data_IF_824828459825
#
_entry.id   IF_824828459825
#
_cell.length_a   1.000
_cell.length_b   1.000
_cell.length_c   1.000
_cell.angle_alpha   90.00
_cell.angle_beta   90.00
_cell.angle_gamma   90.00
#
_symmetry.space_group_name_H-M   'P 1'
#
loop_
_entity.id
_entity.type
_entity.pdbx_description
1 polymer ?
#
# COMPACT_ATOMS: atom_id res chain seq x y z
N UNK A 1 -8.18 -22.77 8.83
CA UNK A 1 -7.33 -22.90 7.94
C UNK A 1 -8.40 -21.88 7.22
N UNK A 2 -8.59 -20.82 6.37
CA UNK A 2 -9.21 -19.63 5.08
C UNK A 2 -9.60 -20.88 4.09
N UNK A 3 -10.71 -20.79 3.92
CA UNK A 3 -11.05 -21.84 2.69
C UNK A 3 -10.46 -21.02 1.67
N UNK A 4 -9.37 -21.59 0.55
CA UNK A 4 -9.46 -21.28 -0.33
C UNK A 4 -10.43 -21.66 -1.50
N UNK A 5 -10.34 -20.73 -2.57
CA UNK A 5 -11.33 -21.06 -3.71
C UNK A 5 -10.36 -21.01 -5.17
N UNK A 6 -10.79 -22.37 -5.34
CA UNK A 6 -9.87 -22.59 -7.04
C UNK A 6 -10.70 -21.58 -8.15
N UNK A 7 -9.81 -21.16 -8.96
CA UNK A 7 -10.36 -20.58 -9.88
C UNK A 7 -8.83 -20.58 -11.65
N UNK A 8 -9.61 -20.64 -12.74
CA UNK A 8 -8.48 -20.66 -13.74
C UNK A 8 -9.29 -19.86 -14.52
N UNK A 9 -7.95 -19.17 -15.19
CA UNK A 9 -7.97 -18.00 -15.41
C UNK A 9 -7.17 -18.09 -17.17
N UNK A 10 -7.68 -17.49 -18.04
CA UNK A 10 -7.08 -17.21 -19.31
C UNK A 10 -5.86 -16.13 -19.23
N UNK A 11 -4.78 -16.41 -19.42
CA UNK A 11 -3.93 -15.70 -19.29
C UNK A 11 -2.58 -15.71 -20.53
N UNK A 12 -1.73 -14.27 -20.90
CA UNK A 12 -1.58 -14.69 -21.84
C UNK A 12 0.09 -15.71 -21.57
N UNK A 13 1.15 -16.07 -21.95
CA UNK A 13 1.81 -17.03 -22.28
C UNK A 13 2.73 -16.00 -21.43
N UNK A 14 3.22 -15.09 -21.71
CA UNK A 14 4.33 -14.15 -20.99
C UNK A 14 4.02 -14.15 -19.33
N UNK A 15 2.43 -13.91 -19.03
CA UNK A 15 2.38 -14.04 -17.54
C UNK A 15 2.61 -15.23 -17.53
N UNK A 16 2.15 -15.93 -17.29
CA UNK A 16 2.52 -17.68 -16.46
C UNK A 16 3.81 -17.66 -16.87
N UNK A 17 4.79 -17.97 -17.61
CA UNK A 17 5.99 -17.58 -17.70
C UNK A 17 6.70 -17.23 -16.85
N UNK A 18 6.33 -15.74 -16.72
CA UNK A 18 6.90 -14.48 -15.27
C UNK A 18 6.46 -14.91 -14.39
N UNK A 19 5.32 -15.81 -13.90
CA UNK A 19 4.84 -16.15 -12.17
C UNK A 19 5.40 -17.32 -12.26
N UNK A 20 5.30 -18.57 -12.91
CA UNK A 20 6.37 -19.37 -12.91
C UNK A 20 7.90 -19.19 -12.67
N UNK A 21 8.65 -18.37 -13.37
CA UNK A 21 9.60 -17.56 -12.76
C UNK A 21 10.36 -17.05 -11.38
N UNK A 22 8.94 -16.26 -11.22
CA UNK A 22 9.12 -15.81 -9.79
C UNK A 22 9.31 -17.10 -8.86
N UNK A 23 7.87 -17.40 -8.82
CA UNK A 23 8.22 -18.94 -7.58
C UNK A 23 9.55 -19.56 -7.99
N UNK A 24 9.48 -20.18 -8.87
CA UNK A 24 10.42 -21.20 -9.31
C UNK A 24 12.16 -21.17 -9.72
N UNK A 25 12.18 -19.65 -9.74
CA UNK A 25 13.82 -19.35 -9.73
C UNK A 25 13.89 -18.28 -9.14
N UNK A 26 13.32 -17.38 -8.83
CA UNK A 26 13.76 -16.39 -8.14
C UNK A 26 13.40 -16.01 -6.38
N UNK A 27 12.38 -17.45 -6.37
CA UNK A 27 12.01 -17.51 -4.65
C UNK A 27 10.54 -16.78 -4.61
N UNK A 28 10.50 -16.16 -4.84
CA UNK A 28 9.52 -14.26 -4.10
C UNK A 28 8.25 -15.06 -3.61
N UNK A 29 7.93 -16.22 -3.45
CA UNK A 29 6.80 -16.92 -2.72
C UNK A 29 7.23 -18.54 -3.24
N UNK A 30 6.03 -18.87 -2.16
CA UNK A 30 6.28 -20.72 -1.95
C UNK A 30 5.73 -21.58 -2.64
N UNK A 31 4.79 -20.18 -4.16
CA UNK A 31 4.31 -21.27 -4.81
C UNK A 31 4.03 -20.09 -6.24
N UNK A 32 3.36 -20.64 -7.08
CA UNK A 32 2.81 -20.10 -8.05
C UNK A 32 1.61 -19.04 -7.65
N UNK A 33 0.81 -19.79 -6.99
CA UNK A 33 -0.57 -19.16 -5.90
C UNK A 33 -0.61 -18.14 -5.16
N UNK A 34 0.97 -18.19 -4.25
CA UNK A 34 1.16 -16.95 -3.64
C UNK A 34 1.92 -15.85 -4.51
N UNK A 35 2.36 -16.07 -5.88
CA UNK A 35 2.82 -15.10 -6.28
C UNK A 35 2.07 -14.02 -6.49
N UNK A 36 0.90 -14.83 -6.98
CA UNK A 36 -0.37 -13.88 -7.78
C UNK A 36 -1.19 -13.38 -6.62
N UNK A 37 -1.57 -13.96 -5.45
CA UNK A 37 -1.59 -13.49 -3.97
C UNK A 37 -0.98 -12.27 -3.57
N UNK A 38 -0.03 -12.01 -3.61
CA UNK A 38 1.34 -11.10 -3.55
C UNK A 38 0.89 -9.98 -4.53
N UNK A 39 0.95 -10.09 -5.68
CA UNK A 39 0.74 -9.39 -6.53
C UNK A 39 -0.81 -8.62 -6.60
N UNK A 40 -1.69 -9.24 -6.08
CA UNK A 40 -3.25 -8.45 -5.58
C UNK A 40 -2.74 -7.47 -4.89
N UNK A 41 -2.48 -7.93 -3.77
CA UNK A 41 -1.98 -7.57 -2.30
C UNK A 41 -1.51 -6.40 -2.83
N UNK A 42 -0.40 -6.48 -3.30
CA UNK A 42 0.34 -4.69 -3.84
C UNK A 42 -0.20 -4.31 -4.41
N UNK A 43 -1.23 -4.61 -5.67
CA UNK A 43 -2.42 -3.93 -6.44
C UNK A 43 -3.12 -3.10 -5.67
N UNK A 44 -3.65 -3.74 -4.44
CA UNK A 44 -4.38 -3.19 -3.18
C UNK A 44 -3.99 -1.79 -2.77
N UNK A 45 -2.39 -2.29 -2.46
CA UNK A 45 -1.87 -1.57 -1.98
C UNK A 45 -1.67 -0.13 -2.59
N UNK A 46 -1.17 -0.14 -3.56
CA UNK A 46 -0.70 1.02 -4.73
C UNK A 46 -1.95 1.83 -4.65
N UNK A 47 -3.32 1.07 -4.70
CA UNK A 47 -4.15 2.13 -5.38
C UNK A 47 -4.66 2.90 -4.20
N UNK A 48 -4.83 2.37 -2.92
CA UNK A 48 -4.85 2.98 -1.81
C UNK A 48 -4.02 3.97 -1.66
N UNK A 49 -2.89 3.84 -1.83
CA UNK A 49 -1.76 4.72 -1.27
C UNK A 49 -1.71 6.03 -2.13
N UNK A 50 -2.07 5.83 -3.12
CA UNK A 50 -2.79 6.81 -4.45
C UNK A 50 -3.96 7.59 -4.30
N UNK A 51 -5.01 6.87 -3.42
CA UNK A 51 -6.00 7.51 -3.54
C UNK A 51 -6.02 8.27 -2.09
N UNK A 52 -5.23 7.85 -1.13
CA UNK A 52 -4.84 8.61 0.00
C UNK A 52 -3.61 10.07 0.19
N UNK A 53 -3.04 9.51 -1.37
CA UNK A 53 -1.63 10.28 -1.19
C UNK A 53 -3.00 11.89 -2.44
N UNK A 54 -4.07 11.62 -2.76
CA UNK A 54 -4.90 12.51 -3.63
C UNK A 54 -5.74 13.24 -2.40
N UNK A 55 -6.10 12.07 -1.46
CA UNK A 55 -7.13 13.00 -0.52
C UNK A 55 -6.03 14.09 0.31
N UNK A 56 -4.40 13.49 0.51
CA UNK A 56 -3.57 14.57 1.57
C UNK A 56 -3.46 15.85 0.24
N UNK A 57 -3.37 15.73 -0.99
CA UNK A 57 -3.18 16.73 -1.86
C UNK A 57 -4.37 17.56 -1.75
N UNK A 58 -5.81 17.23 -1.81
CA UNK A 58 -6.93 18.10 -1.37
C UNK A 58 -6.70 18.42 0.01
N UNK A 59 -6.34 17.78 0.50
CA UNK A 59 -6.54 18.54 1.89
C UNK A 59 -5.76 19.93 2.36
N UNK A 60 -4.41 19.65 1.45
CA UNK A 60 -3.24 20.62 1.42
C UNK A 60 -3.62 21.90 0.92
N UNK A 61 -4.74 21.75 0.11
CA UNK A 61 -5.26 23.05 -0.73
C UNK A 61 -6.35 23.35 0.02
N UNK A 62 -7.27 22.64 1.32
CA UNK A 62 -7.80 23.32 1.81
C UNK A 62 -7.92 24.28 3.05
N UNK A 63 -8.27 25.27 2.74
CA UNK A 63 -8.15 26.49 4.12
C UNK A 63 -8.47 26.49 5.47
N UNK A 64 -9.34 25.28 5.58
CA UNK A 64 -9.64 24.41 6.93
C UNK A 64 -9.19 23.71 7.49
N UNK A 65 -8.85 22.59 6.52
CA UNK A 65 -7.82 21.46 7.31
C UNK A 65 -6.41 22.11 7.58
N UNK A 66 -6.05 23.22 7.00
CA UNK A 66 -4.65 23.91 7.25
C UNK A 66 -4.85 24.48 8.54
N UNK A 67 -6.14 25.41 8.47
CA UNK A 67 -5.97 26.00 9.54
C UNK A 67 -6.41 25.20 10.85
N UNK A 68 -6.99 23.74 10.91
CA UNK A 68 -7.30 23.36 11.81
C UNK A 68 -5.71 22.50 12.25
N UNK A 69 -5.02 21.61 11.24
CA UNK A 69 -3.82 21.30 11.26
C UNK A 69 -2.89 22.73 12.33
N UNK A 70 -2.41 23.71 11.83
CA UNK A 70 -2.05 24.67 12.48
C UNK A 70 -2.38 24.92 14.14
N UNK A 71 -3.81 24.82 13.99
CA UNK A 71 -4.13 25.14 15.53
C UNK A 71 -3.54 23.47 16.33
N UNK A 72 -3.82 22.57 15.55
CA UNK A 72 -3.20 21.45 16.46
C UNK A 72 -1.48 21.40 16.65
N UNK A 73 -0.59 21.93 15.77
CA UNK A 73 0.82 22.07 15.98
C UNK A 73 0.70 22.85 16.84
N UNK A 74 0.63 24.32 16.76
CA UNK A 74 0.13 25.09 18.06
C UNK A 74 0.15 24.50 19.51
N UNK A 75 -0.25 23.94 19.76
CA UNK A 75 -1.46 22.81 20.64
C UNK A 75 -0.49 22.20 21.05
N UNK A 76 0.68 21.37 20.37
CA UNK A 76 1.14 20.57 20.88
C UNK A 76 2.90 20.47 20.56
N UNK A 77 3.03 21.95 20.26
CA UNK A 77 4.57 22.13 19.90
C UNK A 77 5.13 21.96 21.06
N UNK A 78 4.84 22.19 22.41
CA UNK A 78 5.39 22.23 23.46
C UNK A 78 5.78 20.74 23.91
N UNK A 79 4.95 20.19 23.70
CA UNK A 79 5.42 18.66 24.55
C UNK A 79 6.34 17.62 23.64
N UNK A 80 5.88 18.26 22.05
CA UNK A 80 7.51 17.86 21.08
C UNK A 80 8.66 18.09 21.61
N UNK A 81 9.06 19.08 22.08
CA UNK A 81 9.93 19.81 22.09
C UNK A 81 10.58 19.10 23.75
N UNK A 82 9.45 18.56 24.40
CA UNK A 82 10.41 17.90 25.38
C UNK A 82 10.43 16.35 25.69
N UNK A 83 9.72 16.10 24.10
CA UNK A 83 9.70 14.36 23.91
C UNK A 83 10.96 13.82 22.66
N UNK A 84 11.56 14.80 22.28
CA UNK A 84 12.32 14.59 21.23
C UNK A 84 13.31 15.53 21.17
N UNK A 85 15.11 15.65 22.05
CA UNK A 85 15.78 16.74 22.62
C UNK A 85 16.29 16.60 20.30
N UNK A 86 16.86 17.59 20.35
CA UNK A 86 17.50 18.69 18.89
C UNK A 86 18.62 17.39 18.56
#
# INVERSE_FOLDING_TARGET
MATRVKRTYNLAPRTVKRVREMAERYGVAASQDAVIELAIDELERRMTDAREAAAWEAAASDPTFVAEADEFDAAYRSADRETWPA
#
